data_IF_507687879397
#
_entry.id   IF_507687879397
#
_cell.length_a   1.000
_cell.length_b   1.000
_cell.length_c   1.000
_cell.angle_alpha   90.00
_cell.angle_beta   90.00
_cell.angle_gamma   90.00
#
_symmetry.space_group_name_H-M   'P 1'
#
loop_
_entity.id
_entity.type
_entity.pdbx_description
1 polymer ?
#
# COMPACT_ATOMS: atom_id res chain seq x y z
N UNK A 1 -17.84 -39.51 -3.39
CA UNK A 1 -18.69 -39.11 -1.80
C UNK A 1 -19.72 -38.20 -1.78
N UNK A 2 -20.69 -38.43 -1.60
CA UNK A 2 -21.69 -37.56 -2.00
C UNK A 2 -22.22 -37.00 -0.36
N UNK A 3 -21.99 -35.60 -0.55
CA UNK A 3 -21.86 -34.55 0.29
C UNK A 3 -23.45 -34.41 0.79
N UNK A 4 -23.39 -34.57 2.05
CA UNK A 4 -24.97 -34.53 2.17
C UNK A 4 -25.37 -32.96 1.91
N UNK A 5 -26.68 -32.31 1.21
CA UNK A 5 -26.94 -31.37 1.24
C UNK A 5 -28.07 -30.94 2.04
N UNK A 6 -28.01 -29.19 2.26
CA UNK A 6 -29.20 -29.36 3.46
C UNK A 6 -30.17 -28.20 2.09
N UNK A 7 -30.84 -27.67 2.19
CA UNK A 7 -32.22 -26.72 1.46
C UNK A 7 -31.99 -25.18 2.43
N UNK A 8 -31.52 -24.54 1.59
CA UNK A 8 -31.54 -22.92 2.06
C UNK A 8 -32.70 -22.16 1.18
N UNK A 9 -33.50 -21.39 1.50
CA UNK A 9 -34.62 -20.79 1.44
C UNK A 9 -34.01 -19.00 1.20
N UNK A 10 -34.38 -18.43 0.21
CA UNK A 10 -34.01 -16.76 -0.06
C UNK A 10 -35.35 -16.33 -1.08
N UNK A 11 -35.65 -14.75 -1.55
CA UNK A 11 -37.11 -14.74 -2.17
C UNK A 11 -37.20 -15.60 -3.71
N UNK A 12 -36.16 -15.76 -3.83
CA UNK A 12 -36.45 -16.67 -5.28
C UNK A 12 -36.47 -18.18 -5.09
N UNK A 13 -36.93 -18.80 -3.57
CA UNK A 13 -37.23 -19.99 -3.34
C UNK A 13 -35.85 -20.84 -3.27
N UNK A 14 -35.94 -22.64 -2.67
CA UNK A 14 -35.40 -23.19 -2.73
C UNK A 14 -34.17 -23.33 -3.36
N UNK A 15 -32.95 -23.85 -2.68
CA UNK A 15 -31.53 -24.27 -3.71
C UNK A 15 -30.81 -24.73 -2.34
N UNK A 16 -30.05 -26.07 -3.13
CA UNK A 16 -29.65 -26.69 -2.48
C UNK A 16 -28.19 -26.04 -1.99
N UNK A 17 -27.50 -26.65 -0.89
CA UNK A 17 -26.23 -26.34 -0.19
C UNK A 17 -25.91 -27.20 0.11
N UNK A 18 -23.92 -27.54 -0.07
CA UNK A 18 -23.35 -28.20 0.81
C UNK A 18 -23.77 -28.18 2.33
N UNK A 19 -24.11 -29.30 3.17
CA UNK A 19 -24.69 -29.43 3.67
C UNK A 19 -23.21 -28.87 5.33
N UNK A 20 -22.15 -29.32 5.19
CA UNK A 20 -20.41 -29.20 6.06
C UNK A 20 -20.97 -27.07 5.61
N UNK A 21 -20.87 -26.65 4.83
CA UNK A 21 -20.83 -25.25 4.85
C UNK A 21 -21.70 -23.88 5.70
N UNK A 22 -21.37 -23.03 6.00
CA UNK A 22 -22.28 -22.21 6.81
C UNK A 22 -23.03 -20.99 5.95
N UNK A 23 -22.59 -21.04 4.83
CA UNK A 23 -23.27 -20.01 3.52
C UNK A 23 -24.87 -20.54 3.41
N UNK A 24 -25.88 -19.05 2.90
CA UNK A 24 -27.03 -19.96 3.15
C UNK A 24 -27.23 -19.90 0.87
N UNK A 25 -28.48 -19.71 0.49
CA UNK A 25 -29.05 -19.18 -0.60
C UNK A 25 -28.25 -18.21 -1.37
N UNK A 26 -27.88 -17.18 -0.93
CA UNK A 26 -27.95 -16.26 -2.13
C UNK A 26 -26.52 -16.46 -2.35
N UNK A 27 -25.63 -17.37 -1.26
CA UNK A 27 -24.40 -17.11 -1.33
C UNK A 27 -24.07 -18.27 -2.37
N UNK A 28 -24.97 -19.34 -2.40
CA UNK A 28 -25.11 -20.46 -3.57
C UNK A 28 -25.32 -19.96 -4.34
N UNK A 29 -26.15 -18.70 -4.94
CA UNK A 29 -26.37 -18.28 -6.35
C UNK A 29 -25.63 -17.61 -6.79
N UNK A 30 -24.70 -16.86 -5.59
CA UNK A 30 -23.61 -16.12 -6.56
C UNK A 30 -22.46 -16.94 -6.73
N UNK A 31 -21.83 -18.21 -6.03
CA UNK A 31 -21.16 -19.10 -6.96
C UNK A 31 -21.47 -19.89 -7.87
N UNK A 32 -22.65 -19.92 -8.19
CA UNK A 32 -23.03 -20.69 -9.28
C UNK A 32 -23.27 -19.26 -10.76
N UNK A 33 -23.64 -18.01 -10.22
CA UNK A 33 -23.85 -16.98 -11.59
C UNK A 33 -22.50 -16.01 -11.60
N UNK A 34 -21.59 -16.15 -10.69
CA UNK A 34 -20.37 -15.29 -10.96
C UNK A 34 -19.01 -15.98 -10.76
N UNK A 35 -19.14 -17.42 -11.13
CA UNK A 35 -17.88 -18.12 -11.94
C UNK A 35 -17.04 -17.41 -12.69
N UNK A 36 -16.54 -16.15 -11.95
CA UNK A 36 -15.58 -15.43 -13.30
C UNK A 36 -14.22 -15.49 -12.40
N UNK A 37 -12.67 -15.64 -13.05
CA UNK A 37 -11.66 -15.84 -12.78
C UNK A 37 -11.81 -16.18 -11.25
N UNK A 38 -10.49 -16.26 -11.07
CA UNK A 38 -9.90 -16.85 -10.09
C UNK A 38 -9.56 -15.78 -8.31
N UNK A 39 -9.79 -14.09 -8.38
CA UNK A 39 -9.65 -13.08 -7.45
C UNK A 39 -11.20 -12.89 -6.90
N UNK A 40 -10.25 -13.73 -5.35
CA UNK A 40 -11.54 -13.58 -4.68
C UNK A 40 -11.68 -12.43 -3.81
N UNK A 41 -12.98 -12.40 -2.91
CA UNK A 41 -12.89 -11.11 -2.05
C UNK A 41 -11.46 -11.18 -0.53
N UNK A 42 -10.54 -10.16 -0.68
CA UNK A 42 -9.59 -9.90 0.07
C UNK A 42 -10.35 -10.08 1.39
N UNK A 43 -9.45 -11.25 1.89
CA UNK A 43 -9.82 -11.07 3.54
C UNK A 43 -9.93 -10.05 4.49
N UNK A 44 -8.53 -9.27 3.99
CA UNK A 44 -9.11 -8.21 4.96
C UNK A 44 -10.42 -6.99 4.85
N UNK A 45 -10.95 -7.06 4.08
CA UNK A 45 -12.73 -6.69 3.43
C UNK A 45 -13.37 -7.85 4.32
N UNK A 46 -13.16 -9.35 4.14
CA UNK A 46 -14.11 -10.13 5.13
C UNK A 46 -14.23 -9.57 6.51
N UNK A 47 -12.72 -9.40 7.22
CA UNK A 47 -12.79 -9.40 8.86
C UNK A 47 -13.27 -7.52 9.14
N UNK A 48 -13.11 -6.63 8.09
CA UNK A 48 -13.68 -5.74 8.19
C UNK A 48 -15.23 -5.79 8.18
N UNK A 49 -15.79 -6.29 7.40
CA UNK A 49 -17.27 -6.95 7.27
C UNK A 49 -17.84 -7.45 8.64
N UNK A 50 -17.09 -8.54 9.12
CA UNK A 50 -17.20 -9.42 10.35
C UNK A 50 -17.19 -8.16 11.75
N UNK A 51 -15.72 -7.05 11.55
CA UNK A 51 -15.98 -6.22 12.86
C UNK A 51 -17.37 -4.75 12.63
N UNK A 52 -17.64 -4.74 11.44
CA UNK A 52 -19.02 -4.31 11.64
C UNK A 52 -20.29 -4.50 11.72
N UNK A 53 -20.30 -5.57 11.18
CA UNK A 53 -21.76 -7.03 11.86
C UNK A 53 -21.74 -7.08 13.27
N UNK A 54 -20.14 -7.30 14.02
CA UNK A 54 -19.80 -7.19 15.78
C UNK A 54 -20.33 -6.06 16.38
N UNK A 55 -20.04 -5.06 15.82
CA UNK A 55 -20.75 -3.44 16.36
C UNK A 55 -21.91 -2.99 16.36
N UNK A 56 -22.70 -3.54 14.63
CA UNK A 56 -23.83 -3.28 14.91
C UNK A 56 -24.94 -4.73 15.83
N UNK A 57 -24.58 -5.79 16.10
CA UNK A 57 -25.29 -6.29 16.38
C UNK A 57 -24.81 -5.69 18.13
N UNK A 58 -23.63 -5.21 18.93
CA UNK A 58 -23.63 -5.04 19.91
C UNK A 58 -24.56 -3.32 20.48
N UNK A 59 -24.30 -2.18 19.42
CA UNK A 59 -25.58 -1.72 19.15
C UNK A 59 -26.53 -1.69 19.55
N UNK A 60 -27.26 -2.72 18.29
CA UNK A 60 -28.94 -3.03 18.44
C UNK A 60 -29.15 -4.32 19.91
N UNK A 61 -28.25 -4.63 20.45
CA UNK A 61 -28.31 -5.77 21.57
C UNK A 61 -28.64 -4.15 22.47
N UNK A 62 -27.74 -3.54 23.03
CA UNK A 62 -27.50 -1.94 24.17
C UNK A 62 -29.05 -1.58 23.60
N UNK A 63 -29.35 -1.17 22.48
CA UNK A 63 -30.56 -0.47 22.14
C UNK A 63 -32.18 -1.39 22.37
N UNK A 64 -31.93 -2.87 22.63
CA UNK A 64 -33.15 -3.60 23.14
C UNK A 64 -33.59 -4.04 21.82
N UNK A 65 -33.45 -3.57 20.68
CA UNK A 65 -33.93 -3.96 19.43
C UNK A 65 -33.49 -5.80 18.90
N UNK A 66 -32.25 -5.37 19.42
CA UNK A 66 -31.95 -7.42 19.15
C UNK A 66 -31.65 -7.99 20.58
N UNK A 67 -32.56 -9.34 20.66
CA UNK A 67 -32.59 -9.81 21.73
C UNK A 67 -31.12 -10.55 21.86
N UNK A 68 -30.17 -9.95 23.32
CA UNK A 68 -29.05 -9.96 23.86
C UNK A 68 -28.89 -11.41 23.81
N UNK A 69 -28.88 -12.36 23.81
CA UNK A 69 -28.66 -13.46 23.73
C UNK A 69 -28.02 -13.45 22.15
N UNK A 70 -29.01 -13.27 21.51
CA UNK A 70 -28.86 -13.06 20.11
C UNK A 70 -27.57 -12.33 19.30
N UNK A 71 -27.34 -10.86 19.96
CA UNK A 71 -26.30 -10.52 19.69
C UNK A 71 -25.30 -10.71 20.61
N UNK A 72 -24.61 -11.37 21.36
CA UNK A 72 -23.69 -11.86 22.22
C UNK A 72 -23.64 -13.26 20.72
N UNK A 73 -24.30 -13.70 20.56
CA UNK A 73 -24.33 -14.70 19.69
C UNK A 73 -23.14 -14.71 18.42
N UNK A 74 -24.29 -13.25 17.91
CA UNK A 74 -23.56 -13.04 16.35
C UNK A 74 -22.28 -12.45 16.55
N UNK A 75 -21.91 -11.65 17.66
CA UNK A 75 -20.44 -10.60 18.04
C UNK A 75 -19.69 -11.92 18.24
N UNK A 76 -19.82 -13.45 19.20
CA UNK A 76 -19.44 -14.09 19.09
C UNK A 76 -18.91 -14.90 17.87
N UNK A 77 -19.55 -15.10 16.40
CA UNK A 77 -19.82 -15.42 15.38
C UNK A 77 -18.46 -14.70 14.23
N UNK A 78 -18.87 -13.66 14.70
CA UNK A 78 -17.86 -12.21 13.93
C UNK A 78 -16.38 -12.56 14.15
N UNK A 79 -16.14 -12.73 16.08
CA UNK A 79 -14.65 -13.14 16.52
C UNK A 79 -14.07 -13.98 15.60
N UNK A 80 -15.06 -15.23 15.49
CA UNK A 80 -14.44 -16.43 15.00
C UNK A 80 -14.40 -16.05 13.19
N UNK A 81 -14.55 -15.17 12.60
CA UNK A 81 -14.48 -14.84 11.41
C UNK A 81 -12.99 -13.56 11.54
N UNK A 82 -12.87 -12.91 11.80
CA UNK A 82 -11.81 -11.87 11.98
C UNK A 82 -10.75 -13.08 12.73
N UNK A 83 -10.64 -13.98 13.86
CA UNK A 83 -9.88 -14.86 13.58
C UNK A 83 -9.75 -15.42 12.75
N UNK A 84 -9.71 -15.68 11.37
CA UNK A 84 -9.90 -16.12 9.90
C UNK A 84 -9.90 -18.01 10.26
N UNK A 85 -10.88 -18.36 11.21
CA UNK A 85 -11.25 -19.63 11.33
C UNK A 85 -12.21 -20.79 10.31
N UNK A 86 -12.79 -19.14 10.03
CA UNK A 86 -13.97 -19.10 8.55
C UNK A 86 -13.82 -18.59 7.27
N UNK A 87 -12.29 -19.11 6.84
CA UNK A 87 -11.70 -18.42 5.91
C UNK A 87 -12.56 -18.88 4.57
N UNK A 88 -12.68 -20.64 4.58
CA UNK A 88 -13.28 -21.23 3.54
C UNK A 88 -14.68 -20.94 3.53
N UNK A 89 -15.33 -20.15 4.12
CA UNK A 89 -17.00 -19.83 4.23
C UNK A 89 -17.06 -18.74 3.18
N UNK A 90 -16.28 -17.80 2.74
CA UNK A 90 -16.26 -16.90 2.15
C UNK A 90 -15.43 -16.67 0.07
N UNK A 91 -16.41 -17.92 -0.12
CA UNK A 91 -15.54 -18.35 -1.81
C UNK A 91 -16.14 -17.14 -2.83
N UNK A 92 -16.47 -16.24 -2.56
CA UNK A 92 -17.28 -15.18 -3.55
C UNK A 92 -16.29 -14.70 -4.33
N UNK A 93 -16.57 -14.30 -5.75
CA UNK A 93 -15.59 -13.72 -6.87
C UNK A 93 -15.58 -12.26 -6.34
N UNK A 94 -14.43 -11.36 -6.35
CA UNK A 94 -14.43 -9.77 -7.01
C UNK A 94 -15.66 -9.41 -8.17
N UNK A 95 -15.70 -10.44 -9.01
CA UNK A 95 -16.29 -10.24 -9.93
C UNK A 95 -18.05 -10.15 -9.80
N UNK A 96 -18.58 -9.87 -9.27
CA UNK A 96 -20.02 -9.72 -8.44
C UNK A 96 -20.79 -8.68 -8.62
N UNK A 97 -22.03 -8.56 -8.22
CA UNK A 97 -22.71 -7.34 -8.12
C UNK A 97 -21.95 -6.00 -7.66
N UNK A 98 -21.66 -5.09 -7.72
CA UNK A 98 -20.92 -3.82 -7.89
C UNK A 98 -21.37 -3.17 -6.70
N UNK A 99 -22.35 -3.52 -6.03
CA UNK A 99 -22.91 -2.83 -4.74
C UNK A 99 -22.33 -3.40 -3.39
N UNK A 100 -21.39 -5.05 -3.97
CA UNK A 100 -21.00 -5.89 -2.37
C UNK A 100 -21.80 -6.55 -2.10
N UNK A 101 -23.21 -6.76 -2.45
CA UNK A 101 -24.28 -7.33 -2.02
C UNK A 101 -24.03 -8.93 -1.81
N UNK A 102 -23.99 -9.50 -2.56
CA UNK A 102 -23.34 -11.18 -2.52
C UNK A 102 -22.41 -11.38 -0.83
N UNK A 103 -21.70 -10.48 -0.80
CA UNK A 103 -20.33 -10.49 0.26
C UNK A 103 -21.38 -9.82 1.24
N UNK A 104 -22.01 -9.34 1.32
CA UNK A 104 -22.70 -8.75 2.78
C UNK A 104 -23.27 -9.93 2.79
N UNK A 105 -23.89 -10.49 2.43
CA UNK A 105 -25.22 -11.49 2.40
C UNK A 105 -24.43 -12.86 2.74
N UNK A 106 -23.53 -13.23 2.35
CA UNK A 106 -22.55 -14.44 2.45
C UNK A 106 -21.98 -14.02 3.73
N UNK A 107 -21.53 -13.06 4.11
CA UNK A 107 -21.26 -12.71 5.68
C UNK A 107 -22.55 -13.02 6.54
N UNK A 108 -23.75 -12.20 6.41
CA UNK A 108 -25.09 -12.06 6.82
C UNK A 108 -25.07 -13.97 7.63
N UNK A 109 -25.22 -14.90 6.03
CA UNK A 109 -25.28 -15.57 6.28
C UNK A 109 -24.57 -16.69 7.15
N UNK A 110 -23.30 -16.56 6.83
CA UNK A 110 -22.14 -17.44 7.76
C UNK A 110 -22.31 -16.93 9.17
N UNK A 111 -22.68 -16.13 9.55
CA UNK A 111 -22.36 -15.20 10.54
C UNK A 111 -24.00 -15.86 11.70
N UNK A 112 -24.76 -16.01 10.72
CA UNK A 112 -26.66 -16.50 11.21
C UNK A 112 -26.30 -17.84 11.63
N UNK A 113 -25.91 -19.04 10.43
CA UNK A 113 -25.82 -19.67 11.12
C UNK A 113 -24.81 -20.68 12.06
N UNK A 114 -23.27 -19.79 12.19
CA UNK A 114 -22.74 -20.06 13.21
C UNK A 114 -23.34 -19.48 14.56
N UNK A 115 -23.98 -18.19 14.56
CA UNK A 115 -24.38 -17.77 15.93
C UNK A 115 -25.72 -18.89 16.43
N UNK A 116 -26.51 -19.33 15.45
CA UNK A 116 -27.36 -20.30 15.85
C UNK A 116 -26.60 -21.48 16.26
N UNK A 117 -25.79 -22.16 15.70
CA UNK A 117 -25.12 -23.37 16.66
C UNK A 117 -24.48 -22.62 17.71
N UNK A 118 -24.09 -21.48 18.26
CA UNK A 118 -23.04 -21.15 19.68
C UNK A 118 -24.88 -21.03 20.27
N UNK A 119 -25.58 -21.26 20.12
CA UNK A 119 -27.29 -20.89 20.71
C UNK A 119 -27.66 -22.45 20.68
N UNK A 120 -26.94 -23.61 20.53
CA UNK A 120 -27.21 -24.74 20.48
C UNK A 120 -28.73 -25.14 19.49
N UNK A 121 -28.59 -24.48 18.47
CA UNK A 121 -29.72 -24.41 17.47
C UNK A 121 -28.99 -24.83 16.10
N UNK A 122 -30.52 -25.07 14.88
CA UNK A 122 -29.41 -25.93 13.70
C UNK A 122 -29.15 -24.46 13.23
N UNK A 123 -28.66 -25.69 11.69
CA UNK A 123 -28.08 -24.47 10.92
C UNK A 123 -29.36 -24.45 9.53
N UNK A 124 -29.49 -23.41 8.63
CA UNK A 124 -30.37 -23.64 7.50
C UNK A 124 -31.96 -23.13 7.99
N UNK A 125 -32.38 -24.06 7.64
CA UNK A 125 -34.03 -23.08 7.49
C UNK A 125 -34.57 -23.12 8.97
N UNK A 126 -33.88 -23.72 10.19
CA UNK A 126 -34.50 -23.80 11.56
C UNK A 126 -33.75 -22.74 12.32
N UNK A 127 -32.61 -22.34 11.57
CA UNK A 127 -31.72 -21.57 12.36
C UNK A 127 -32.66 -20.46 13.83
N UNK A 128 -31.85 -20.55 14.58
CA UNK A 128 -32.35 -19.37 15.43
C UNK A 128 -32.23 -17.98 15.47
N UNK A 129 -31.17 -18.31 14.43
CA UNK A 129 -30.59 -16.21 14.14
C UNK A 129 -30.90 -16.16 13.04
N UNK A 130 -31.40 -14.96 12.27
CA UNK A 130 -31.75 -14.97 10.75
C UNK A 130 -31.03 -13.82 10.36
N UNK A 131 -30.92 -14.16 8.90
CA UNK A 131 -29.28 -13.58 7.98
C UNK A 131 -29.52 -11.80 8.15
N UNK A 132 -30.99 -11.58 7.56
CA UNK A 132 -31.34 -10.30 7.03
C UNK A 132 -31.98 -9.62 9.28
N UNK A 133 -32.84 -10.04 9.58
CA UNK A 133 -33.61 -9.51 10.24
C UNK A 133 -33.18 -9.24 11.35
N UNK A 134 -31.90 -10.27 11.79
CA UNK A 134 -31.21 -10.36 13.05
C UNK A 134 -29.67 -9.74 12.67
N UNK A 135 -29.04 -10.27 11.76
CA UNK A 135 -27.45 -10.29 11.61
C UNK A 135 -27.65 -8.61 10.71
N UNK A 136 -28.65 -8.34 9.58
CA UNK A 136 -28.49 -7.33 9.38
C UNK A 136 -29.64 -6.07 9.24
N UNK A 137 -29.88 -5.96 10.98
CA UNK A 137 -31.12 -5.42 11.24
C UNK A 137 -30.16 -4.08 11.51
N UNK A 138 -31.17 -2.75 10.62
CA UNK A 138 -31.18 -1.52 11.03
C UNK A 138 -30.08 -1.10 9.72
N UNK A 139 -29.15 -2.35 8.76
CA UNK A 139 -28.71 -2.26 8.02
C UNK A 139 -28.31 -2.00 6.36
N UNK A 140 -28.17 -1.63 5.25
CA UNK A 140 -28.40 -2.23 4.01
C UNK A 140 -26.83 -2.54 3.53
N UNK A 141 -26.81 -3.48 2.32
CA UNK A 141 -25.45 -3.56 1.70
C UNK A 141 -24.77 -2.63 1.27
N UNK A 142 -26.10 -1.29 0.93
CA UNK A 142 -25.27 -0.32 0.35
C UNK A 142 -24.35 0.85 1.31
N UNK A 143 -24.69 0.85 2.56
CA UNK A 143 -24.36 1.23 3.50
C UNK A 143 -23.13 0.52 4.57
N UNK A 144 -23.28 -0.68 4.57
CA UNK A 144 -22.27 -1.51 5.24
C UNK A 144 -21.40 -1.98 4.54
N UNK A 145 -20.90 -1.93 3.27
CA UNK A 145 -19.90 -2.69 2.29
C UNK A 145 -19.03 -1.67 1.81
N UNK A 146 -19.39 -0.53 1.86
CA UNK A 146 -18.66 0.99 1.73
C UNK A 146 -17.68 1.33 3.34
N UNK A 147 -18.07 0.94 4.07
CA UNK A 147 -18.15 0.88 5.67
C UNK A 147 -17.43 0.27 5.81
N UNK A 148 -17.44 -1.39 5.63
CA UNK A 148 -16.15 -2.08 5.59
C UNK A 148 -14.96 -1.82 4.67
N UNK A 149 -15.60 -1.01 4.15
CA UNK A 149 -14.00 -0.69 2.86
C UNK A 149 -13.19 0.62 3.56
N UNK A 150 -13.87 1.19 3.96
CA UNK A 150 -13.19 2.51 4.88
C UNK A 150 -12.31 2.01 5.95
N UNK A 151 -13.28 1.17 6.84
CA UNK A 151 -12.44 0.12 8.07
C UNK A 151 -11.34 -0.91 7.58
N UNK A 152 -11.41 -1.78 6.56
CA UNK A 152 -10.00 -2.18 5.94
C UNK A 152 -9.12 -1.37 5.48
N UNK A 153 -9.75 0.11 4.88
CA UNK A 153 -8.74 0.68 4.35
C UNK A 153 -7.78 1.66 5.23
N UNK A 154 -8.14 2.33 6.73
CA UNK A 154 -7.58 2.85 7.29
C UNK A 154 -6.89 2.08 8.43
N UNK A 155 -6.98 0.55 8.70
CA UNK A 155 -6.19 -0.41 9.13
C UNK A 155 -4.97 -0.56 8.00
N UNK A 156 -5.45 -1.14 6.89
CA UNK A 156 -4.12 -1.23 6.17
C UNK A 156 -3.24 -0.27 6.17
N UNK A 157 -3.58 1.25 5.74
CA UNK A 157 -2.76 2.22 6.02
C UNK A 157 -1.99 2.26 6.93
N UNK A 158 -3.18 2.57 8.31
CA UNK A 158 -2.66 2.80 9.83
C UNK A 158 -1.58 1.85 10.44
N UNK A 159 -2.09 0.51 10.05
CA UNK A 159 -1.28 -0.63 11.09
C UNK A 159 -0.30 -1.12 10.10
N UNK A 160 -0.35 -1.10 8.76
CA UNK A 160 0.66 -2.11 7.76
C UNK A 160 1.29 -0.97 7.01
N UNK A 161 0.58 -0.32 6.19
CA UNK A 161 1.54 0.22 5.21
C UNK A 161 2.42 2.06 5.62
N UNK A 162 2.01 2.26 6.87
CA UNK A 162 2.92 3.15 7.82
C UNK A 162 3.74 2.89 8.07
N UNK A 163 4.07 1.68 9.19
CA UNK A 163 5.11 1.26 9.95
C UNK A 163 5.93 0.75 9.04
N UNK A 164 5.61 -0.06 7.75
CA UNK A 164 6.98 -0.40 6.49
C UNK A 164 7.70 0.35 6.44
N UNK A 165 6.72 1.82 6.10
CA UNK A 165 7.25 2.91 5.02
C UNK A 165 8.25 3.51 6.00
N UNK A 166 7.77 3.68 7.32
CA UNK A 166 8.72 4.20 9.15
C UNK A 166 10.09 3.45 9.10
N UNK A 167 9.57 1.98 8.67
CA UNK A 167 11.23 0.96 9.21
C UNK A 167 12.31 1.57 7.90
N UNK A 168 11.85 1.30 6.85
CA UNK A 168 12.55 1.89 5.62
C UNK A 168 13.22 3.38 5.91
N UNK A 169 12.28 3.95 6.09
CA UNK A 169 12.84 5.87 6.34
C UNK A 169 13.87 5.59 7.63
N UNK A 170 13.41 4.91 8.58
CA UNK A 170 14.65 4.77 9.34
C UNK A 170 15.69 4.31 9.17
N UNK A 171 16.06 3.16 8.35
CA UNK A 171 17.34 2.34 7.83
C UNK A 171 18.34 3.37 7.10
N UNK A 172 17.26 4.05 5.68
CA UNK A 172 17.67 4.66 4.88
C UNK A 172 18.48 6.48 5.39
N UNK A 173 17.26 7.02 6.57
CA UNK A 173 18.33 7.82 7.18
C UNK A 173 19.28 7.74 7.80
N UNK A 174 19.41 6.48 8.79
CA UNK A 174 20.71 5.92 9.55
C UNK A 174 21.86 5.84 8.05
N UNK A 175 21.47 5.58 7.05
CA UNK A 175 22.68 5.19 6.33
C UNK A 175 23.58 6.72 5.49
N UNK A 176 22.23 7.72 5.63
CA UNK A 176 22.55 8.83 5.03
C UNK A 176 23.30 9.58 6.18
N UNK A 177 23.20 9.47 7.25
CA UNK A 177 23.93 9.76 8.30
C UNK A 177 25.31 9.35 8.46
N UNK A 178 25.46 8.00 8.27
CA UNK A 178 26.67 6.98 8.08
C UNK A 178 27.79 7.47 7.19
N UNK A 179 27.01 8.19 5.99
CA UNK A 179 27.87 7.98 4.72
C UNK A 179 27.88 9.80 4.23
N UNK A 180 27.78 10.65 5.44
CA UNK A 180 27.54 11.93 4.97
C UNK A 180 29.09 12.64 4.86
N UNK A 181 30.34 11.77 5.12
CA UNK A 181 31.61 11.81 4.65
C UNK A 181 31.84 11.78 3.80
N UNK A 182 31.35 10.79 2.94
CA UNK A 182 31.78 10.19 1.53
C UNK A 182 31.40 10.93 0.20
N UNK A 183 32.06 12.08 -0.17
CA UNK A 183 32.14 12.36 -1.33
C UNK A 183 32.22 12.18 -2.46
N UNK A 184 31.48 12.23 -3.53
CA UNK A 184 31.25 10.97 -4.72
C UNK A 184 31.01 12.22 -5.69
N UNK A 185 31.14 11.84 -6.56
CA UNK A 185 30.84 12.54 -8.42
C UNK A 185 29.28 12.36 -8.10
N UNK A 186 28.48 13.84 -8.19
CA UNK A 186 26.71 13.60 -8.39
C UNK A 186 26.74 13.18 -10.03
N UNK A 187 25.05 12.56 -10.52
CA UNK A 187 24.88 12.45 -11.86
C UNK A 187 23.72 13.39 -12.16
N UNK A 188 23.24 13.85 -13.21
CA UNK A 188 22.59 14.47 -13.90
C UNK A 188 21.95 13.82 -15.35
N UNK A 189 21.03 13.61 -15.80
CA UNK A 189 21.15 12.72 -17.27
C UNK A 189 21.84 11.61 -17.46
N UNK A 190 22.19 10.87 -16.14
CA UNK A 190 23.41 9.95 -16.04
C UNK A 190 24.50 10.27 -16.48
N UNK A 191 24.89 11.64 -16.30
CA UNK A 191 26.09 12.23 -16.73
C UNK A 191 26.73 12.64 -15.40
N UNK A 192 28.32 12.64 -15.76
CA UNK A 192 29.18 13.23 -14.50
C UNK A 192 28.53 14.29 -14.49
N UNK A 193 28.18 14.97 -13.14
CA UNK A 193 27.98 16.26 -12.51
C UNK A 193 28.86 16.81 -11.43
N UNK A 194 28.79 17.82 -10.91
CA UNK A 194 29.55 18.42 -9.81
C UNK A 194 29.41 16.91 -8.54
N UNK A 195 30.43 17.44 -7.65
CA UNK A 195 30.38 16.55 -6.51
C UNK A 195 29.17 16.46 -5.17
N UNK A 196 28.83 15.83 -4.82
CA UNK A 196 27.82 15.65 -3.45
C UNK A 196 28.49 14.54 -2.65
N UNK A 197 27.80 14.44 -1.16
CA UNK A 197 28.05 13.54 -0.70
C UNK A 197 27.13 12.22 -0.88
N UNK A 198 27.63 10.88 -0.85
CA UNK A 198 26.66 9.71 -0.71
C UNK A 198 25.25 9.50 0.56
N UNK A 199 25.64 10.14 1.65
CA UNK A 199 25.06 10.79 2.49
C UNK A 199 24.04 11.79 2.00
N UNK A 200 24.08 13.04 1.58
CA UNK A 200 23.22 13.82 0.40
C UNK A 200 22.33 13.45 -0.54
N UNK A 201 23.13 12.29 -0.66
CA UNK A 201 22.18 11.04 -2.03
C UNK A 201 21.33 10.51 -1.50
N UNK A 202 21.01 10.27 -0.39
CA UNK A 202 20.13 8.83 0.22
C UNK A 202 19.22 10.00 1.24
N UNK A 203 19.66 11.16 1.41
CA UNK A 203 19.38 12.19 2.69
C UNK A 203 17.55 12.51 1.36
N UNK A 204 18.41 12.80 -0.08
CA UNK A 204 17.13 12.87 -1.12
C UNK A 204 15.93 11.53 -0.99
N UNK A 205 15.96 10.42 -0.91
CA UNK A 205 15.42 9.24 -1.16
C UNK A 205 14.38 9.35 0.24
N UNK A 206 15.39 9.95 1.49
CA UNK A 206 14.83 9.86 2.97
C UNK A 206 13.49 11.13 3.08
N UNK A 207 13.50 12.24 2.01
CA UNK A 207 12.81 13.78 1.78
C UNK A 207 11.87 12.78 1.07
N UNK A 208 11.67 11.90 0.27
CA UNK A 208 10.37 11.46 -0.54
C UNK A 208 9.81 9.98 0.27
N UNK A 209 10.44 9.55 1.51
CA UNK A 209 9.52 8.80 1.79
C UNK A 209 8.70 9.55 3.08
N UNK A 210 9.60 10.79 3.51
CA UNK A 210 9.17 12.08 4.56
C UNK A 210 7.62 12.34 4.20
N UNK A 211 7.45 12.62 2.86
CA UNK A 211 6.28 13.39 2.30
C UNK A 211 5.35 12.14 1.84
N UNK A 212 5.59 11.08 1.42
CA UNK A 212 4.55 10.05 1.05
C UNK A 212 4.10 9.57 2.30
N UNK A 213 4.80 9.59 3.62
CA UNK A 213 4.28 9.51 4.89
C UNK A 213 3.47 10.52 4.90
N UNK A 214 3.58 11.70 4.96
CA UNK A 214 1.98 12.85 5.30
C UNK A 214 1.55 12.77 4.25
N UNK A 215 1.38 12.51 2.79
CA UNK A 215 0.30 11.64 1.80
C UNK A 215 -0.89 11.20 3.06
N UNK A 216 -0.34 10.28 3.17
CA UNK A 216 -0.53 8.62 3.77
C UNK A 216 -1.48 9.61 4.73
N UNK A 217 -1.12 9.93 5.42
CA UNK A 217 -1.51 10.46 6.75
C UNK A 217 -2.73 11.46 6.28
N UNK A 218 -2.63 12.18 5.51
CA UNK A 218 -3.58 13.00 4.77
C UNK A 218 -5.30 12.66 4.29
N UNK A 219 -4.67 11.40 4.24
CA UNK A 219 -5.71 10.59 3.46
C UNK A 219 -6.75 9.80 4.90
N UNK A 220 -6.55 9.48 6.11
CA UNK A 220 -6.98 8.60 7.23
C UNK A 220 -8.39 9.95 7.68
N UNK A 221 -8.38 11.21 7.80
CA UNK A 221 -9.58 11.84 8.06
C UNK A 221 -10.98 11.35 7.50
N UNK A 222 -10.72 11.51 6.34
CA UNK A 222 -11.77 11.29 5.38
C UNK A 222 -12.33 9.79 5.29
N UNK A 223 -11.24 8.90 5.37
CA UNK A 223 -11.23 7.15 5.69
C UNK A 223 -12.32 7.17 6.67
N UNK A 224 -12.40 7.35 7.64
CA UNK A 224 -12.52 7.46 8.82
C UNK A 224 -13.94 7.64 9.22
N UNK A 225 -14.66 8.71 7.89
CA UNK A 225 -15.98 8.87 8.04
C UNK A 225 -16.74 7.57 7.48
N UNK A 226 -17.73 7.07 7.83
CA UNK A 226 -18.51 5.73 7.63
C UNK A 226 -19.95 5.93 6.68
N UNK A 227 -19.91 5.33 6.33
CA UNK A 227 -21.37 5.15 5.31
C UNK A 227 -22.75 4.49 5.94
N UNK A 228 -22.09 4.02 7.23
CA UNK A 228 -23.37 3.07 7.79
C UNK A 228 -24.17 3.93 8.41
N UNK A 229 -25.83 4.03 8.47
CA UNK A 229 -26.95 4.48 9.34
C UNK A 229 -27.40 5.28 7.88
N UNK A 230 -26.87 5.17 6.54
CA UNK A 230 -27.51 5.63 5.12
C UNK A 230 -28.71 4.47 4.44
N UNK A 231 -28.63 3.43 4.93
CA UNK A 231 -29.43 2.40 4.62
C UNK A 231 -29.26 2.45 2.83
N UNK A 232 -30.44 2.14 2.59
CA UNK A 232 -30.28 1.93 1.20
C UNK A 232 -30.08 3.14 0.19
N UNK A 233 -30.56 4.31 0.16
CA UNK A 233 -30.19 5.53 -0.41
C UNK A 233 -29.35 7.07 0.27
N UNK A 234 -29.33 6.67 1.51
CA UNK A 234 -28.46 7.76 2.54
C UNK A 234 -29.56 8.55 3.30
N UNK A 235 -30.50 7.81 3.06
CA UNK A 235 -32.00 8.50 4.39
C UNK A 235 -31.93 8.16 5.63
N UNK A 236 -31.41 7.21 5.87
CA UNK A 236 -31.40 5.94 7.47
C UNK A 236 -32.86 5.70 7.41
N UNK A 237 -33.61 4.94 6.47
CA UNK A 237 -34.99 4.50 6.34
C UNK A 237 -34.72 3.06 7.90
N UNK A 238 -35.98 3.21 7.90
CA UNK A 238 -36.01 1.55 9.06
C UNK A 238 -34.56 2.00 10.50
N UNK A 239 -33.73 2.57 10.04
CA UNK A 239 -33.04 2.94 11.55
C UNK A 239 -32.97 4.16 12.81
N UNK A 240 -32.49 4.04 14.01
CA UNK A 240 -32.68 5.20 14.86
C UNK A 240 -32.20 6.18 14.11
N UNK A 241 -31.82 7.07 14.60
CA UNK A 241 -31.36 8.41 13.77
C UNK A 241 -29.79 8.71 14.59
N UNK A 242 -29.39 8.17 15.55
CA UNK A 242 -28.54 7.67 16.37
C UNK A 242 -27.27 6.52 15.97
N UNK A 243 -27.96 5.58 15.02
CA UNK A 243 -27.58 4.26 14.71
C UNK A 243 -26.06 4.75 14.02
N UNK A 244 -26.30 5.10 12.88
CA UNK A 244 -25.04 5.49 11.89
C UNK A 244 -23.48 5.88 13.45
N UNK A 245 -23.90 7.09 13.98
CA UNK A 245 -22.97 7.79 15.22
C UNK A 245 -22.71 6.53 16.56
N UNK A 246 -23.47 5.67 16.75
CA UNK A 246 -23.55 4.54 17.28
C UNK A 246 -22.86 3.48 17.17
N UNK A 247 -23.04 3.41 16.16
CA UNK A 247 -21.97 2.07 15.06
C UNK A 247 -20.48 2.44 14.96
N UNK A 248 -20.64 3.95 14.68
CA UNK A 248 -18.97 4.35 14.41
C UNK A 248 -18.30 4.61 15.61
N UNK A 249 -18.86 4.89 16.86
CA UNK A 249 -18.74 5.10 17.76
C UNK A 249 -17.43 3.92 18.57
N UNK A 250 -18.99 2.67 18.44
CA UNK A 250 -18.40 1.39 19.21
C UNK A 250 -17.49 0.74 17.78
N UNK A 251 -17.43 1.00 16.84
CA UNK A 251 -15.97 0.63 16.07
C UNK A 251 -14.80 1.21 16.34
N UNK A 252 -14.92 2.38 16.71
CA UNK A 252 -13.39 3.03 17.12
C UNK A 252 -12.87 2.86 18.43
N UNK A 253 -13.71 2.70 19.38
CA UNK A 253 -13.76 2.02 20.92
C UNK A 253 -13.20 0.55 20.50
N UNK A 254 -13.85 0.00 19.50
CA UNK A 254 -12.65 -1.61 19.30
C UNK A 254 -11.59 -1.58 18.56
N UNK A 255 -11.30 -0.61 18.06
CA UNK A 255 -10.15 -0.29 17.10
C UNK A 255 -9.17 0.50 17.07
N UNK A 256 -9.68 1.81 18.22
CA UNK A 256 -8.62 2.76 19.26
C UNK A 256 -8.46 3.63 17.56
N UNK A 257 -8.56 3.73 16.40
CA UNK A 257 -8.71 3.85 15.05
C UNK A 257 -9.10 5.38 14.58
N UNK A 258 -10.48 6.29 15.23
CA UNK A 258 -10.94 7.17 15.62
C UNK A 258 -12.02 7.24 14.39
N UNK A 259 -13.05 6.16 13.71
CA UNK A 259 -14.09 6.16 13.10
C UNK A 259 -14.90 7.01 13.93
N UNK A 260 -15.47 7.80 12.86
CA UNK A 260 -16.74 8.38 12.90
C UNK A 260 -18.11 8.42 12.07
N UNK A 261 -19.22 8.96 12.22
CA UNK A 261 -20.29 9.11 11.31
C UNK A 261 -20.07 9.82 10.22
N UNK A 262 -20.12 9.60 8.71
CA UNK A 262 -20.05 10.67 7.79
C UNK A 262 -21.24 11.79 7.75
N UNK A 263 -20.82 12.65 7.79
CA UNK A 263 -21.55 13.70 7.83
C UNK A 263 -22.80 14.31 6.69
N UNK A 264 -22.28 13.53 5.77
CA UNK A 264 -22.90 13.22 4.65
C UNK A 264 -22.98 12.05 4.01
N UNK A 265 -24.42 10.90 4.07
CA UNK A 265 -24.81 10.03 3.94
C UNK A 265 -25.09 9.34 2.26
N UNK A 266 -25.11 10.52 1.17
CA UNK A 266 -25.58 10.51 0.23
C UNK A 266 -24.15 10.69 -0.53
N UNK A 267 -23.32 11.42 -0.13
CA UNK A 267 -22.03 11.26 -0.55
C UNK A 267 -21.35 10.12 -0.62
N UNK A 268 -21.29 9.51 0.71
CA UNK A 268 -20.91 8.15 1.56
C UNK A 268 -20.97 6.46 0.69
N UNK A 269 -22.72 6.83 0.10
CA UNK A 269 -23.32 5.78 -0.78
C UNK A 269 -22.57 6.19 -2.41
N UNK A 270 -22.99 7.10 -2.74
CA UNK A 270 -23.18 7.28 -4.48
C UNK A 270 -21.59 7.58 -4.44
N UNK A 271 -20.74 8.47 -4.19
CA UNK A 271 -19.09 8.40 -4.01
C UNK A 271 -17.98 7.38 -3.19
N UNK A 272 -17.09 7.56 -3.78
CA UNK A 272 -15.71 7.03 -3.10
C UNK A 272 -14.45 7.93 -2.53
N UNK A 273 -14.33 9.05 -3.59
CA UNK A 273 -13.99 9.69 -3.05
C UNK A 273 -12.21 9.80 -2.20
N UNK A 274 -12.99 9.03 -1.05
CA UNK A 274 -11.39 8.92 -0.12
C UNK A 274 -10.63 8.03 -0.18
N UNK A 275 -11.68 6.80 -0.82
CA UNK A 275 -11.08 5.51 -1.81
C UNK A 275 -9.75 6.00 -2.93
N UNK A 276 -10.18 6.71 -3.55
CA UNK A 276 -9.44 7.36 -4.53
C UNK A 276 -8.15 7.94 -4.43
N UNK A 277 -8.04 9.22 -3.50
CA UNK A 277 -7.24 9.96 -2.92
C UNK A 277 -6.37 8.87 -2.04
N UNK A 278 -6.56 7.73 -1.51
CA UNK A 278 -5.68 6.73 -0.57
C UNK A 278 -4.85 6.44 -1.34
N UNK A 279 -5.83 5.92 -2.89
CA UNK A 279 -5.04 5.04 -3.63
C UNK A 279 -4.07 5.99 -4.37
N UNK A 280 -4.48 7.22 -5.18
CA UNK A 280 -3.47 8.55 -5.10
C UNK A 280 -2.33 8.61 -4.61
N UNK A 281 -2.71 8.66 -2.91
CA UNK A 281 -0.97 8.63 -1.89
C UNK A 281 -0.18 7.11 -1.80
N UNK A 282 -1.00 5.57 -2.20
CA UNK A 282 0.08 4.87 -2.20
C UNK A 282 0.50 4.87 -3.61
N UNK A 283 -0.21 5.38 -4.66
CA UNK A 283 0.59 5.21 -6.27
C UNK A 283 1.93 6.71 -6.13
N UNK A 284 1.37 7.56 -5.21
CA UNK A 284 3.04 8.61 -4.94
C UNK A 284 3.94 8.20 -4.25
N UNK A 285 3.42 6.93 -3.05
CA UNK A 285 4.53 6.22 -2.65
C UNK A 285 5.23 5.27 -3.37
N UNK A 286 4.70 5.01 -4.39
CA UNK A 286 5.04 3.85 -5.56
C UNK A 286 6.40 4.34 -6.04
N UNK A 287 5.91 5.89 -6.65
CA UNK A 287 7.16 6.38 -7.87
C UNK A 287 7.81 6.58 -7.03
N UNK A 288 8.24 7.09 -5.62
CA UNK A 288 9.25 7.26 -4.94
C UNK A 288 10.04 6.07 -4.97
N UNK A 289 9.50 4.77 -4.26
CA UNK A 289 9.57 3.66 -4.60
C UNK A 289 10.61 3.02 -5.47
N UNK A 290 9.97 3.41 -6.66
CA UNK A 290 10.56 3.01 -8.21
C UNK A 290 11.73 3.88 -8.12
N UNK A 291 12.22 5.27 -7.98
CA UNK A 291 13.12 6.11 -7.75
C UNK A 291 14.24 5.60 -6.71
N UNK A 292 14.14 5.03 -5.89
CA UNK A 292 15.02 4.29 -4.98
C UNK A 292 15.18 3.24 -5.24
N UNK A 293 14.50 2.48 -5.62
CA UNK A 293 15.44 0.93 -5.92
C UNK A 293 16.50 1.04 -7.56
N UNK A 294 15.86 1.97 -8.26
CA UNK A 294 16.49 2.68 -9.53
C UNK A 294 17.86 3.22 -9.48
N UNK A 295 18.16 4.05 -8.52
CA UNK A 295 19.09 4.56 -7.87
C UNK A 295 20.12 3.76 -6.68
N UNK A 296 19.56 3.21 -6.56
CA UNK A 296 21.10 1.44 -5.58
C UNK A 296 21.08 0.62 -6.92
N UNK A 297 19.88 0.15 -7.61
CA UNK A 297 20.34 -0.31 -8.42
C UNK A 297 21.15 0.16 -9.75
N UNK A 298 21.45 0.87 -9.96
CA UNK A 298 22.00 1.83 -10.95
C UNK A 298 23.78 1.78 -9.75
N UNK A 299 23.75 2.37 -8.83
CA UNK A 299 25.11 2.46 -8.02
C UNK A 299 25.10 1.28 -7.37
N UNK A 300 24.56 0.13 -7.40
CA UNK A 300 25.22 -1.21 -7.01
C UNK A 300 25.38 -1.71 -8.55
N UNK A 301 25.36 -1.40 -9.44
CA UNK A 301 25.87 -2.14 -11.10
C UNK A 301 27.24 -2.59 -11.60
N UNK A 302 27.25 -3.05 -11.94
CA UNK A 302 29.02 -4.12 -12.03
C UNK A 302 29.01 -5.51 -11.90
N UNK A 303 29.94 -5.95 -11.04
CA UNK A 303 31.03 -4.48 -10.10
C UNK A 303 32.16 -4.09 -10.64
N UNK A 304 32.24 -4.72 -11.96
CA UNK A 304 33.80 -4.35 -12.78
C UNK A 304 33.39 -3.25 -13.86
N UNK A 305 32.48 -3.59 -14.75
CA UNK A 305 31.76 -2.90 -15.75
C UNK A 305 30.63 -2.19 -15.35
N UNK A 306 30.34 -1.57 -14.42
CA UNK A 306 29.47 -0.81 -14.09
C UNK A 306 29.83 0.48 -13.26
N UNK A 307 28.70 1.22 -12.27
CA UNK A 307 29.09 1.88 -11.85
C UNK A 307 29.65 1.78 -10.64
N UNK A 308 29.63 0.47 -9.77
CA UNK A 308 29.91 0.13 -8.36
C UNK A 308 30.71 0.69 -7.35
N UNK A 309 29.41 1.63 -6.83
CA UNK A 309 29.77 3.08 -5.59
C UNK A 309 29.16 2.01 -4.89
N UNK A 310 28.37 1.25 -4.61
CA UNK A 310 28.14 0.60 -3.48
C UNK A 310 27.69 -0.86 -3.65
N UNK A 311 27.45 -1.92 -2.40
CA UNK A 311 27.75 -3.60 -2.63
C UNK A 311 26.24 -3.11 -2.00
N UNK A 312 25.06 -4.29 -2.50
CA UNK A 312 23.95 -4.96 -1.91
C UNK A 312 24.56 -6.00 -1.18
N UNK A 313 23.29 -7.00 -0.54
CA UNK A 313 23.40 -8.58 0.17
C UNK A 313 23.32 -8.70 -1.44
N UNK A 314 24.03 -10.21 -1.46
CA UNK A 314 24.21 -11.39 -2.53
C UNK A 314 22.80 -12.52 -1.42
N UNK A 315 21.90 -12.34 -1.88
CA UNK A 315 20.51 -13.29 -1.50
C UNK A 315 19.98 -14.08 -2.42
N UNK A 316 20.40 -14.58 -3.77
CA UNK A 316 20.01 -15.51 -4.07
C UNK A 316 21.45 -15.53 -5.30
N UNK A 317 21.78 -17.11 -5.60
CA UNK A 317 22.26 -17.06 -7.58
C UNK A 317 21.95 -16.12 -8.59
N UNK A 318 22.51 -15.36 -8.92
CA UNK A 318 22.12 -14.67 -10.16
C UNK A 318 21.97 -14.98 -11.43
N UNK A 319 22.60 -16.05 -11.60
CA UNK A 319 22.51 -16.91 -12.90
C UNK A 319 22.53 -18.52 -12.74
N UNK A 320 22.02 -19.67 -13.24
CA UNK A 320 22.00 -20.51 -13.61
C UNK A 320 23.81 -21.24 -14.90
N UNK A 321 24.01 -19.95 -15.10
CA UNK A 321 25.15 -20.41 -16.59
C UNK A 321 26.45 -19.05 -16.35
N UNK A 322 26.15 -18.49 -15.18
CA UNK A 322 27.17 -16.95 -14.72
C UNK A 322 27.58 -17.61 -13.50
N UNK A 323 28.51 -18.44 -13.00
CA UNK A 323 28.64 -18.25 -11.51
C UNK A 323 29.20 -17.37 -10.67
N UNK A 324 28.83 -17.29 -9.50
CA UNK A 324 29.01 -15.72 -8.91
C UNK A 324 28.69 -14.66 -9.45
N UNK A 325 27.39 -14.49 -10.43
CA UNK A 325 27.03 -13.59 -10.89
C UNK A 325 25.57 -13.11 -9.64
N UNK A 326 25.97 -11.95 -9.31
CA UNK A 326 24.39 -11.43 -8.64
C UNK A 326 23.80 -10.21 -8.86
N UNK A 327 22.23 -10.55 -8.98
CA UNK A 327 21.48 -9.39 -8.95
C UNK A 327 20.87 -8.66 -8.38
N UNK A 328 20.81 -7.62 -8.60
CA UNK A 328 19.66 -6.80 -7.34
C UNK A 328 18.33 -7.14 -7.65
N UNK A 329 18.11 -8.30 -6.98
CA UNK A 329 16.44 -9.09 -7.04
C UNK A 329 15.56 -8.06 -6.44
N UNK A 330 16.16 -7.39 -5.00
CA UNK A 330 15.43 -7.11 -4.12
C UNK A 330 14.44 -5.48 -4.97
N UNK A 331 16.17 -4.78 -5.87
CA UNK A 331 14.98 -3.73 -6.61
C UNK A 331 14.26 -4.16 -7.63
N UNK A 332 14.26 -5.15 -8.10
CA UNK A 332 13.29 -5.76 -9.53
C UNK A 332 12.12 -5.96 -9.15
N UNK A 333 11.91 -6.52 -7.59
CA UNK A 333 10.87 -6.85 -7.18
C UNK A 333 9.68 -5.87 -7.03
N UNK A 334 10.93 -4.73 -6.09
CA UNK A 334 9.94 -3.54 -5.46
C UNK A 334 9.90 -2.42 -6.82
N UNK A 335 10.49 -2.77 -8.01
CA UNK A 335 10.03 -1.81 -9.51
C UNK A 335 8.78 -2.49 -9.92
N UNK A 336 8.47 -4.13 -10.16
CA UNK A 336 7.88 -4.49 -10.56
C UNK A 336 6.36 -4.36 -9.67
N UNK A 337 6.54 -4.57 -8.26
CA UNK A 337 5.35 -4.25 -7.04
C UNK A 337 4.42 -2.85 -7.51
N UNK A 338 5.43 -1.72 -7.22
CA UNK A 338 5.48 -0.61 -7.32
C UNK A 338 4.77 -0.13 -9.31
N UNK A 339 5.29 -1.02 -10.13
CA UNK A 339 4.37 -0.85 -11.52
C UNK A 339 2.89 -1.58 -11.52
N UNK A 340 2.82 -2.58 -10.80
CA UNK A 340 1.38 -3.18 -10.26
C UNK A 340 0.30 -2.22 -9.30
N UNK A 341 0.63 -1.35 -8.36
CA UNK A 341 0.03 -0.68 -7.71
C UNK A 341 0.07 0.66 -8.68
N UNK A 342 0.81 1.43 -9.64
CA UNK A 342 0.47 2.21 -10.61
C UNK A 342 -0.72 2.19 -11.35
N UNK A 343 -0.72 0.63 -11.82
CA UNK A 343 -1.89 -0.20 -12.84
C UNK A 343 -3.15 -0.21 -11.82
N UNK A 344 -3.03 -0.64 -10.53
CA UNK A 344 -4.71 -0.55 -9.62
C UNK A 344 -4.87 0.37 -9.62
N UNK A 345 -4.18 2.08 -9.81
CA UNK A 345 -4.71 3.55 -9.26
C UNK A 345 -5.61 3.92 -10.75
N UNK A 346 -5.63 3.49 -11.75
CA UNK A 346 -6.28 3.27 -12.75
C UNK A 346 -7.48 2.47 -13.18
N UNK A 347 -7.75 1.29 -12.20
CA UNK A 347 -8.99 0.77 -11.80
C UNK A 347 -9.66 1.40 -10.94
N UNK A 348 -9.26 1.66 -9.64
CA UNK A 348 -9.49 2.51 -8.61
C UNK A 348 -9.97 3.89 -8.81
N UNK A 349 -9.49 4.86 -9.77
CA UNK A 349 -10.06 6.23 -10.50
C UNK A 349 -11.10 5.72 -11.21
N UNK A 350 -10.93 4.92 -12.19
CA UNK A 350 -12.23 4.71 -13.33
C UNK A 350 -13.52 4.34 -11.94
N UNK A 351 -13.50 3.38 -11.32
CA UNK A 351 -14.68 2.89 -10.36
C UNK A 351 -14.96 4.12 -9.59
N UNK A 352 -13.74 4.57 -8.90
CA UNK A 352 -14.41 6.04 -8.38
C UNK A 352 -15.28 6.76 -9.13
N UNK A 353 -15.11 7.32 -10.19
CA UNK A 353 -15.70 7.95 -11.52
C UNK A 353 -17.12 7.17 -11.68
N UNK A 354 -17.43 5.86 -11.41
CA UNK A 354 -18.75 5.24 -11.76
C UNK A 354 -19.77 5.44 -11.06
N UNK A 355 -19.60 6.01 -9.82
CA UNK A 355 -21.21 6.07 -9.17
C UNK A 355 -22.29 6.76 -10.17
N UNK A 356 -23.37 6.44 -10.18
CA UNK A 356 -24.70 7.28 -10.28
C UNK A 356 -25.51 7.04 -9.53
N UNK A 357 -26.20 8.66 -9.52
CA UNK A 357 -27.18 8.99 -8.30
C UNK A 357 -27.00 8.50 -6.77
N UNK A 358 -27.31 7.80 -6.22
CA UNK A 358 -27.29 7.50 -4.55
C UNK A 358 -26.29 5.98 -4.70
N UNK A 359 -25.81 5.22 -5.49
CA UNK A 359 -25.45 4.05 -5.24
C UNK A 359 -23.60 4.52 -6.86
N UNK A 360 -22.41 4.45 -5.82
CA UNK A 360 -21.66 3.25 -6.96
C UNK A 360 -22.06 2.12 -7.22
N UNK A 361 -21.48 1.40 -7.82
CA UNK A 361 -22.30 -0.30 -8.21
C UNK A 361 -20.39 -0.92 -8.56
N UNK A 362 -19.07 -0.34 -8.33
CA UNK A 362 -17.91 -1.09 -8.68
C UNK A 362 -16.91 -0.87 -7.15
N UNK A 363 -17.58 -1.21 -6.26
CA UNK A 363 -17.04 -1.04 -4.97
C UNK A 363 -16.21 -2.52 -4.67
N UNK A 364 -16.79 -3.45 -5.14
CA UNK A 364 -15.83 -5.04 -5.26
C UNK A 364 -14.29 -4.70 -5.94
N UNK A 365 -14.26 -4.23 -6.87
CA UNK A 365 -12.78 -4.21 -7.64
C UNK A 365 -12.27 -3.17 -7.06
N UNK A 366 -13.07 -1.93 -6.71
CA UNK A 366 -12.20 -0.64 -5.97
C UNK A 366 -11.80 -0.77 -4.95
N UNK A 367 -12.35 -2.03 -4.00
CA UNK A 367 -11.60 -2.42 -2.49
C UNK A 367 -10.30 -3.52 -3.04
N UNK A 368 -10.52 -4.45 -3.94
CA UNK A 368 -9.90 -4.84 -4.24
C UNK A 368 -8.66 -5.13 -4.32
N UNK A 369 -8.74 -3.92 -5.86
CA UNK A 369 -7.23 -3.20 -6.01
C UNK A 369 -6.31 -2.19 -4.99
N UNK A 370 -7.19 -0.97 -3.97
CA UNK A 370 -6.73 -0.87 -3.57
C UNK A 370 -5.67 -1.92 -2.10
N UNK A 371 -6.40 -2.52 -1.48
CA UNK A 371 -5.78 -3.95 -0.66
C UNK A 371 -4.74 -4.27 -0.88
N UNK A 372 -4.82 -4.20 -2.32
CA UNK A 372 -3.84 -5.66 -3.34
C UNK A 372 -2.38 -4.57 -2.99
N UNK A 373 -2.98 -3.64 -3.68
CA UNK A 373 -2.00 -2.42 -3.79
C UNK A 373 -1.21 -2.23 -2.44
N UNK A 374 -2.09 -1.72 -0.90
CA UNK A 374 -0.88 -1.84 0.54
C UNK A 374 -0.45 -3.01 0.64
N UNK A 375 -1.08 -4.60 0.83
CA UNK A 375 -0.31 -5.68 0.79
C UNK A 375 1.13 -5.55 -0.20
N UNK A 376 1.10 -4.92 -1.19
CA UNK A 376 2.44 -5.12 -2.17
C UNK A 376 3.59 -4.18 -1.68
N UNK A 377 2.88 -3.42 -1.13
CA UNK A 377 3.46 -1.96 -0.18
C UNK A 377 4.62 -2.58 0.83
N UNK A 378 3.25 -2.76 1.27
CA UNK A 378 3.89 -3.28 2.88
C UNK A 378 4.95 -4.28 2.68
N UNK A 379 4.89 -5.58 2.07
CA UNK A 379 5.42 -7.00 1.90
C UNK A 379 6.92 -6.12 1.40
N UNK A 380 6.52 -5.37 0.15
CA UNK A 380 7.46 -4.96 -0.53
C UNK A 380 8.34 -3.84 0.10
N UNK A 381 8.01 -2.62 0.73
CA UNK A 381 9.01 -1.97 1.66
C UNK A 381 9.89 -2.82 2.57
N UNK A 382 9.11 -3.83 3.31
CA UNK A 382 10.20 -4.48 4.70
C UNK A 382 10.90 -5.61 3.76
N UNK A 383 10.40 -6.49 2.50
CA UNK A 383 11.33 -7.21 1.89
C UNK A 383 12.47 -6.36 1.52
N UNK A 384 12.02 -4.90 0.86
CA UNK A 384 13.53 -4.33 0.54
C UNK A 384 14.54 -3.58 1.56
N UNK A 385 13.46 -3.51 2.86
CA UNK A 385 14.64 -2.97 4.04
C UNK A 385 15.71 -4.33 4.31
N UNK A 386 14.68 -5.20 4.64
CA UNK A 386 15.72 -5.90 5.42
C UNK A 386 16.82 -6.81 4.52
N UNK A 387 16.40 -7.05 3.17
CA UNK A 387 17.13 -8.04 2.37
C UNK A 387 17.90 -7.25 1.09
N UNK A 388 18.19 -5.59 1.18
CA UNK A 388 18.38 -4.68 0.41
C UNK A 388 18.98 -3.72 1.28
N UNK A 389 18.27 -2.58 1.93
CA UNK A 389 18.84 -1.08 2.18
C UNK A 389 19.42 -1.21 3.41
N UNK A 390 19.66 -2.48 4.31
CA UNK A 390 20.12 -2.51 5.71
C UNK A 390 21.78 -2.93 5.32
N UNK A 391 21.59 -3.74 3.93
CA UNK A 391 22.95 -4.18 3.82
C UNK A 391 23.70 -3.65 2.90
N UNK A 392 23.02 -2.46 2.18
CA UNK A 392 23.83 -1.30 1.54
C UNK A 392 24.95 -0.82 2.51
N UNK A 393 26.57 -1.32 1.42
CA UNK A 393 27.61 -0.70 1.93
C UNK A 393 28.12 0.12 1.05
N UNK A 394 29.42 1.45 1.59
CA UNK A 394 29.83 1.86 -0.08
C UNK A 394 31.16 1.07 0.36
N UNK A 395 31.11 1.50 -1.39
CA UNK A 395 32.48 0.92 -2.35
C UNK A 395 33.90 2.34 -2.21
N UNK A 396 34.60 2.90 -1.13
CA UNK A 396 35.09 4.21 -0.77
C UNK A 396 36.00 4.19 -1.58
N UNK A 397 37.04 3.04 -2.51
CA UNK A 397 37.86 3.06 -2.94
C UNK A 397 37.32 3.39 -4.68
N UNK A 398 35.51 2.77 -4.92
CA UNK A 398 35.52 2.83 -6.32
C UNK A 398 35.23 4.45 -6.59
N UNK A 399 34.36 4.84 -5.50
CA UNK A 399 33.79 6.20 -5.18
C UNK A 399 34.93 6.79 -5.12
N UNK A 400 36.34 6.98 -4.63
CA UNK A 400 37.49 8.01 -4.83
C UNK A 400 37.99 7.60 -6.57
N UNK A 401 37.74 6.82 -6.86
CA UNK A 401 38.41 6.84 -8.64
C UNK A 401 37.97 7.38 -9.58
N UNK A 402 36.43 7.17 -8.85
CA UNK A 402 35.44 7.79 -9.74
C UNK A 402 35.50 9.57 -9.79
N UNK A 403 35.81 9.89 -8.64
CA UNK A 403 35.67 11.07 -8.11
C UNK A 403 37.05 12.03 -8.63
N UNK A 404 38.03 11.50 -8.71
CA UNK A 404 39.26 11.45 -9.31
C UNK A 404 39.41 11.83 -10.31
N UNK A 405 38.34 11.33 -11.55
CA UNK A 405 38.75 10.87 -12.79
C UNK A 405 37.49 11.61 -13.27
N UNK A 406 36.83 12.54 -12.21
CA UNK A 406 35.95 13.02 -12.84
C UNK A 406 35.98 14.88 -13.83
N UNK A 407 36.30 15.32 -15.07
CA UNK A 407 36.37 16.73 -15.56
C UNK A 407 35.23 17.21 -14.66
N UNK A 408 34.18 16.63 -13.79
CA UNK A 408 33.08 18.34 -13.75
C UNK A 408 33.67 18.67 -12.31
N UNK A 409 35.08 18.43 -12.02
CA UNK A 409 35.80 18.98 -10.72
C UNK A 409 36.68 20.55 -11.04
N UNK A 410 36.24 20.56 -12.50
CA UNK A 410 36.82 21.81 -13.33
C UNK A 410 35.74 23.22 -12.80
N UNK A 411 34.81 22.93 -12.70
CA UNK A 411 33.43 23.71 -12.07
C UNK A 411 34.15 24.55 -11.00
N UNK A 412 35.39 23.95 -9.99
CA UNK A 412 35.90 24.88 -9.02
C UNK A 412 36.62 25.68 -9.65
N UNK A 413 37.35 25.66 -10.58
CA UNK A 413 38.09 26.52 -11.17
C UNK A 413 37.46 28.04 -11.72
N UNK A 414 35.91 28.08 -12.43
CA UNK A 414 35.08 29.30 -12.72
C UNK A 414 35.54 30.01 -12.08
N UNK A 415 35.39 30.56 -10.38
CA UNK A 415 35.65 31.36 -9.90
C UNK A 415 37.02 32.62 -9.76
N UNK A 416 37.93 31.59 -10.48
CA UNK A 416 39.22 32.07 -10.37
C UNK A 416 39.56 31.90 -12.35
N UNK A 417 39.84 31.22 -12.99
CA UNK A 417 39.89 31.65 -14.42
C UNK A 417 38.65 31.62 -15.21
N UNK A 418 37.39 31.72 -15.16
CA UNK A 418 36.24 31.95 -15.89
C UNK A 418 35.93 30.76 -16.74
N UNK A 419 34.72 30.94 -16.84
CA UNK A 419 33.99 29.88 -17.25
C UNK A 419 34.67 29.58 -18.54
N UNK A 420 34.80 30.17 -19.92
CA UNK A 420 35.83 29.39 -21.02
C UNK A 420 36.75 29.27 -20.81
N UNK A 421 37.90 29.45 -20.13
CA UNK A 421 38.99 28.68 -19.38
C UNK A 421 38.78 27.72 -18.93
N UNK A 422 37.72 27.08 -18.17
CA UNK A 422 37.83 26.37 -17.29
C UNK A 422 37.06 24.95 -18.44
N UNK A 423 36.27 25.62 -19.33
CA UNK A 423 35.30 24.69 -20.21
C UNK A 423 36.58 24.25 -21.64
N UNK A 424 37.71 24.83 -21.63
CA UNK A 424 38.17 24.68 -22.74
C UNK A 424 39.35 23.77 -21.87
N UNK A 425 39.91 23.68 -20.68
CA UNK A 425 40.70 22.79 -20.26
C UNK A 425 39.94 21.32 -20.08
N UNK A 426 38.98 21.66 -19.71
CA UNK A 426 37.87 20.56 -19.72
C UNK A 426 37.54 19.41 -20.71
N UNK A 427 37.78 20.31 -21.86
CA UNK A 427 37.39 19.54 -22.95
C UNK A 427 38.98 19.37 -23.79
N UNK A 428 39.91 19.46 -23.40
CA UNK A 428 41.22 19.49 -23.51
C UNK A 428 41.65 17.49 -23.07
N UNK A 429 41.38 17.90 -21.61
CA UNK A 429 42.08 17.38 -20.65
C UNK A 429 40.87 15.73 -21.24
N UNK A 430 39.71 16.00 -21.97
CA UNK A 430 38.61 14.68 -22.39
C UNK A 430 39.22 14.24 -23.78
N UNK A 431 39.71 15.40 -24.76
CA UNK A 431 40.29 15.11 -26.12
C UNK A 431 41.42 14.42 -26.21
N UNK A 432 42.36 14.42 -25.11
CA UNK A 432 43.67 13.78 -24.81
C UNK A 432 44.16 12.80 -23.89
N UNK A 433 42.68 12.42 -23.68
CA UNK A 433 42.96 11.22 -22.35
C UNK A 433 43.11 11.99 -20.92
N UNK A 434 43.49 12.96 -20.54
CA UNK A 434 44.58 13.01 -19.36
C UNK A 434 43.67 13.90 -17.96
N UNK A 435 44.20 13.70 -17.14
CA UNK A 435 43.61 13.69 -16.03
C UNK A 435 43.41 15.46 -15.99
N UNK A 436 42.65 15.79 -14.80
CA UNK A 436 41.64 17.19 -15.27
C UNK A 436 43.32 18.41 -14.76
N UNK A 437 43.91 17.87 -13.65
CA UNK A 437 45.23 18.37 -13.86
C UNK A 437 45.86 19.11 -14.37
N UNK A 438 46.43 17.96 -15.24
CA UNK A 438 47.42 17.54 -16.04
C UNK A 438 47.16 18.71 -16.78
N UNK A 439 45.95 18.59 -17.49
CA UNK A 439 45.33 19.55 -18.43
C UNK A 439 45.44 21.06 -18.15
N UNK A 440 45.16 21.04 -17.11
CA UNK A 440 44.82 22.52 -16.14
C UNK A 440 46.46 23.01 -15.93
N UNK A 441 47.56 22.10 -15.95
CA UNK A 441 48.47 22.63 -15.41
C UNK A 441 48.98 23.28 -16.97
N UNK A 442 49.23 22.09 -18.29
CA UNK A 442 49.82 22.33 -19.34
C UNK A 442 48.90 23.58 -20.24
N UNK A 443 47.62 24.03 -19.33
CA UNK A 443 47.05 25.02 -19.86
C UNK A 443 47.79 26.11 -19.93
N UNK A 444 48.69 26.47 -18.72
CA UNK A 444 49.14 27.81 -18.44
C UNK A 444 48.52 28.51 -17.61
N UNK A 445 47.67 28.49 -17.44
CA UNK A 445 46.12 29.35 -17.08
C UNK A 445 46.47 29.31 -14.85
N UNK A 446 46.92 28.24 -14.55
CA UNK A 446 47.62 28.31 -12.97
C UNK A 446 48.05 26.85 -12.70
N UNK A 447 49.10 27.42 -11.96
CA UNK A 447 50.08 26.49 -11.55
C UNK A 447 49.69 25.25 -10.58
N UNK A 448 50.32 24.29 -10.32
CA UNK A 448 49.73 22.66 -9.84
C UNK A 448 49.32 23.25 -8.34
N UNK A 449 50.21 24.03 -7.90
CA UNK A 449 49.33 24.55 -6.28
C UNK A 449 48.23 24.91 -6.69
N UNK A 450 48.01 25.90 -7.10
CA UNK A 450 46.84 26.48 -7.35
C UNK A 450 45.84 25.48 -7.91
N UNK A 451 45.91 24.43 -8.38
CA UNK A 451 44.62 23.60 -8.54
C UNK A 451 44.75 23.11 -7.38
N UNK A 452 45.71 22.62 -6.83
CA UNK A 452 45.17 21.62 -5.69
C UNK A 452 44.87 22.47 -4.42
N UNK A 453 44.59 23.86 -4.30
CA UNK A 453 44.41 24.56 -3.88
C UNK A 453 42.90 24.68 -3.51
N UNK A 454 42.59 25.30 -5.49
CA UNK A 454 40.67 25.60 -5.65
C UNK A 454 39.90 24.27 -6.14
N UNK A 455 40.71 23.48 -6.30
CA UNK A 455 40.29 21.87 -6.84
C UNK A 455 39.91 21.20 -5.53
N UNK A 456 39.34 21.63 -4.45
CA UNK A 456 38.86 20.64 -3.59
C UNK A 456 37.15 19.99 -3.58
N UNK A 457 36.75 18.60 -3.57
CA UNK A 457 35.65 18.25 -3.82
C UNK A 457 34.83 18.48 -2.78
N UNK A 458 35.43 18.27 -1.69
CA UNK A 458 34.70 18.44 -0.49
C UNK A 458 33.97 19.94 -0.16
N UNK A 459 34.87 20.89 -0.43
CA UNK A 459 34.52 22.65 -0.68
C UNK A 459 33.01 22.51 -1.73
N UNK A 460 32.65 21.30 -2.85
CA UNK A 460 32.04 21.55 -3.65
C UNK A 460 30.59 21.49 -3.28
N UNK A 461 30.62 20.54 -2.06
CA UNK A 461 28.90 19.89 -1.36
C UNK A 461 28.40 20.52 -1.10
N UNK A 462 28.28 22.30 -0.56
CA UNK A 462 27.93 22.84 0.00
C UNK A 462 27.55 24.47 -0.44
N UNK A 463 26.85 25.03 -0.34
CA UNK A 463 26.75 26.22 -0.74
C UNK A 463 28.17 27.36 -0.13
N UNK A 464 29.03 28.37 -0.11
CA UNK A 464 29.99 29.10 0.24
C UNK A 464 29.35 29.90 1.55
#
# INVERSE_FOLDING_TARGET
>A
MSHEQRIEHDAWGDIPVPGEHLWGAQTQRSIEHFAISTERMPPELLRALALVKSAAARVNGRAGRLPANKADAIVRAAAEVIEGRWDAEFPLSVWQTGSGTQSNMNMNEVLANRASQLLGGPTGLKRLVHPNDDVNLGQSSNDVFPTAMHVAAVQGIAQHVIPALQGLHATLDAKATAFDDIVKIGRTHLQDATPLTLGQEISGWVTQLDHAERALHATLPELRELALGGTAVGTGLNTPASFGADVAAELDRMTGLGFVTAPNKFAALGAHDAIVRAHGALKALAAALTKIANDVRWLASGPRSGLGEIRIPENEPGSSIMPGKVNPTQCEALTMLCCQVMGNDVAVSMAGASGNFELNVYKPVMIHNLLQSMRLLDDGMRSFDRHCAQGIEPDRERIAELLRNSLMLVTALNPHIGYDAAAQIARTAHAKGLQLREAAIASGKLTGEQFDAWVRAEDMTRPD
#
